data_IF_653511418428
#
_entry.id   IF_653511418428
#
_cell.length_a   1.000
_cell.length_b   1.000
_cell.length_c   1.000
_cell.angle_alpha   90.00
_cell.angle_beta   90.00
_cell.angle_gamma   90.00
#
_symmetry.space_group_name_H-M   'P 1'
#
loop_
_entity.id
_entity.type
_entity.pdbx_description
1 polymer ?
#
# COMPACT_ATOMS: atom_id res chain seq x y z
N UNK A 1 6.38 3.69 17.02
CA UNK A 1 4.69 3.27 16.23
C UNK A 1 3.87 4.95 17.17
N UNK A 2 3.33 5.36 16.78
CA UNK A 2 1.92 5.95 17.05
C UNK A 2 0.97 5.64 17.57
N UNK A 3 0.74 6.05 18.61
CA UNK A 3 -1.00 5.76 19.46
C UNK A 3 -1.61 6.61 18.49
N UNK A 4 -2.75 6.47 18.44
CA UNK A 4 -3.77 6.78 17.49
C UNK A 4 -4.99 7.28 18.63
N UNK A 5 -5.78 8.26 18.45
CA UNK A 5 -6.83 8.43 19.03
C UNK A 5 -8.17 8.27 18.82
N UNK A 6 -8.06 7.46 17.47
CA UNK A 6 -9.38 6.69 16.32
C UNK A 6 -9.12 6.33 15.73
N UNK A 7 -9.68 5.09 15.25
CA UNK A 7 -9.64 4.39 14.07
C UNK A 7 -9.41 5.04 12.72
N UNK A 8 -10.52 6.30 12.57
CA UNK A 8 -10.25 7.61 11.10
C UNK A 8 -8.65 7.80 11.74
N UNK A 9 -7.79 8.43 12.50
CA UNK A 9 -6.45 8.27 12.42
C UNK A 9 -5.35 7.89 11.77
N UNK A 10 -5.86 6.26 11.35
CA UNK A 10 -5.43 5.22 11.04
C UNK A 10 -5.75 5.45 9.51
N UNK A 11 -6.04 5.66 9.07
CA UNK A 11 -6.91 6.10 7.10
C UNK A 11 -5.38 6.44 6.73
N UNK A 12 -5.21 5.63 6.03
CA UNK A 12 -3.97 6.73 4.65
C UNK A 12 -3.15 5.54 4.80
N UNK A 13 -1.37 6.24 4.68
CA UNK A 13 -0.30 5.62 4.63
C UNK A 13 0.07 4.53 3.96
N UNK A 14 -1.05 3.75 3.14
CA UNK A 14 -0.96 2.49 2.74
C UNK A 14 -0.11 2.13 1.58
N UNK A 15 0.74 1.02 1.79
CA UNK A 15 2.33 0.66 0.95
C UNK A 15 2.17 0.93 -0.17
N UNK A 16 2.94 1.38 -1.43
CA UNK A 16 2.85 0.93 -2.30
C UNK A 16 4.20 -0.14 -2.64
N UNK A 17 3.75 -1.31 -3.16
CA UNK A 17 4.52 -2.52 -3.94
C UNK A 17 5.00 -3.10 -5.05
N UNK A 18 6.22 -3.17 -4.68
CA UNK A 18 6.78 -3.51 -6.52
C UNK A 18 5.56 -5.14 -6.75
N UNK A 19 5.44 -5.06 -8.25
CA UNK A 19 4.88 -6.16 -8.83
C UNK A 19 6.61 -6.75 -9.58
N UNK A 20 6.94 -8.33 -9.09
CA UNK A 20 8.17 -8.32 -9.62
C UNK A 20 7.96 -9.35 -10.68
N UNK A 21 7.51 -10.04 -10.22
CA UNK A 21 7.14 -11.73 -11.04
C UNK A 21 5.81 -11.36 -12.05
N UNK A 22 4.86 -10.92 -12.88
CA UNK A 22 3.62 -10.69 -13.00
C UNK A 22 4.03 -9.74 -13.81
N UNK A 23 4.84 -9.24 -13.59
CA UNK A 23 5.62 -7.96 -14.60
C UNK A 23 7.09 -8.13 -15.11
N UNK A 24 7.54 -9.30 -14.90
CA UNK A 24 8.75 -9.67 -15.85
C UNK A 24 8.77 -9.47 -17.11
N UNK A 25 9.89 -8.78 -17.61
CA UNK A 25 10.35 -8.39 -19.13
C UNK A 25 9.36 -7.12 -19.59
N UNK A 26 8.39 -6.29 -18.78
CA UNK A 26 7.99 -5.24 -19.19
C UNK A 26 9.01 -3.84 -19.05
N UNK A 27 9.19 -3.22 -19.82
CA UNK A 27 9.74 -1.91 -19.93
C UNK A 27 9.45 -0.68 -18.53
N UNK A 28 8.36 -1.13 -17.87
CA UNK A 28 7.77 -0.02 -17.12
C UNK A 28 8.09 -0.82 -15.63
N UNK A 29 8.02 0.43 -14.79
CA UNK A 29 7.85 -0.44 -13.02
C UNK A 29 6.33 -0.21 -12.72
N UNK A 30 5.63 -1.15 -12.19
CA UNK A 30 4.32 -1.53 -11.82
C UNK A 30 4.34 -1.28 -10.58
N UNK A 31 4.29 -0.43 -9.50
CA UNK A 31 3.53 -0.91 -8.47
C UNK A 31 1.83 -0.79 -8.21
N UNK A 32 2.12 -1.59 -6.97
CA UNK A 32 0.05 -1.56 -6.31
C UNK A 32 0.29 -1.05 -5.06
N UNK A 33 -0.68 -0.02 -5.10
CA UNK A 33 -1.19 0.56 -3.33
C UNK A 33 -1.92 -0.06 -2.78
N UNK A 34 -1.63 -0.44 -1.66
CA UNK A 34 -2.74 -1.71 -1.00
C UNK A 34 -3.46 -1.15 0.10
N UNK A 35 -4.65 -0.48 -0.85
CA UNK A 35 -5.65 0.17 0.02
C UNK A 35 -6.37 -0.71 0.97
N UNK A 36 -6.57 -2.17 1.10
CA UNK A 36 -7.33 -2.56 1.77
C UNK A 36 -6.68 -2.89 3.10
N UNK A 37 -5.53 -2.23 3.56
CA UNK A 37 -4.79 -1.94 4.56
C UNK A 37 -5.28 -0.79 5.30
N UNK A 38 -5.86 -0.22 4.98
CA UNK A 38 -6.97 0.79 5.68
C UNK A 38 -7.85 0.25 6.70
N UNK A 39 -8.36 0.76 7.85
CA UNK A 39 -9.42 0.19 8.42
C UNK A 39 -11.33 0.10 7.77
N UNK A 40 -11.72 -0.84 7.89
CA UNK A 40 -12.66 -1.45 7.62
C UNK A 40 -13.86 -1.00 8.62
#
# INVERSE_FOLDING_TARGET
MPIYNTVIDTIGRTPLVRLNKVTEGLGAEVLVKLEFFNPL
#
